data_IF_633291282268
#
_entry.id   IF_633291282268
#
_cell.length_a   1.000
_cell.length_b   1.000
_cell.length_c   1.000
_cell.angle_alpha   90.00
_cell.angle_beta   90.00
_cell.angle_gamma   90.00
#
_symmetry.space_group_name_H-M   'P 1'
#
loop_
_entity.id
_entity.type
_entity.pdbx_description
1 polymer ?
#
# COMPACT_ATOMS: atom_id res chain seq x y z
N UNK A 1 13.61 -4.76 -19.59
CA UNK A 1 12.94 -3.42 -19.22
C UNK A 1 13.12 -3.33 -17.55
N UNK A 2 13.93 -2.73 -17.37
CA UNK A 2 14.31 -2.20 -16.12
C UNK A 2 13.28 -1.29 -15.09
N UNK A 3 12.86 -0.77 -15.70
CA UNK A 3 12.06 0.05 -15.21
C UNK A 3 10.92 -0.60 -14.45
N UNK A 4 10.26 -1.75 -15.51
CA UNK A 4 9.44 -2.84 -15.26
C UNK A 4 9.47 -3.57 -14.39
N UNK A 5 10.85 -4.23 -14.08
CA UNK A 5 11.08 -5.13 -13.36
C UNK A 5 10.92 -4.49 -11.57
N UNK A 6 11.27 -3.11 -11.69
CA UNK A 6 11.61 -2.87 -10.30
C UNK A 6 10.19 -2.31 -10.11
N UNK A 7 9.07 -1.99 -10.43
CA UNK A 7 7.56 -1.69 -10.30
C UNK A 7 7.02 -2.95 -10.01
N UNK A 8 7.00 -4.12 -10.99
CA UNK A 8 6.98 -5.64 -10.04
C UNK A 8 7.30 -5.69 -8.95
N UNK A 9 8.85 -5.80 -8.85
CA UNK A 9 9.16 -6.09 -7.24
C UNK A 9 8.47 -5.07 -6.26
N UNK A 10 8.35 -3.66 -6.12
CA UNK A 10 7.61 -3.02 -5.52
C UNK A 10 5.92 -2.76 -5.70
N UNK A 11 5.30 -3.78 -6.69
CA UNK A 11 3.87 -3.81 -6.17
C UNK A 11 4.00 -5.67 -5.83
N UNK A 12 4.80 -5.99 -5.81
CA UNK A 12 4.64 -7.60 -5.37
C UNK A 12 5.24 -7.53 -3.54
N UNK A 13 5.67 -6.36 -3.13
CA UNK A 13 5.78 -6.19 -2.07
C UNK A 13 5.06 -5.55 -0.77
N UNK A 14 4.48 -4.69 -1.84
CA UNK A 14 3.24 -3.76 -0.98
C UNK A 14 1.86 -4.17 -1.39
N UNK A 15 1.74 -5.16 -2.32
CA UNK A 15 0.57 -6.35 -2.06
C UNK A 15 0.53 -7.28 -1.40
N UNK A 16 1.49 -8.02 -1.27
CA UNK A 16 2.09 -8.83 0.41
C UNK A 16 1.58 -8.64 1.36
N UNK A 17 1.81 -7.19 1.87
CA UNK A 17 1.81 -6.31 3.50
C UNK A 17 0.38 -5.84 3.34
N UNK A 18 -0.28 -5.33 2.27
CA UNK A 18 -1.61 -5.13 2.22
C UNK A 18 -2.40 -6.38 2.50
N UNK A 19 -2.57 -7.26 2.34
CA UNK A 19 -2.97 -8.75 1.93
C UNK A 19 -2.75 -9.37 3.91
N UNK A 20 -1.60 -9.01 4.18
CA UNK A 20 -1.29 -9.51 5.68
C UNK A 20 -1.95 -8.66 6.34
N UNK A 21 -2.13 -7.00 6.20
CA UNK A 21 -2.56 -6.51 7.18
C UNK A 21 -4.14 -6.15 7.06
N UNK A 22 -4.79 -6.58 5.80
CA UNK A 22 -6.30 -6.77 5.76
C UNK A 22 -6.50 -7.64 6.50
N UNK A 23 -5.90 -8.83 6.28
CA UNK A 23 -6.17 -10.19 7.09
C UNK A 23 -6.52 -10.44 8.44
N UNK A 24 -5.09 -9.15 8.98
CA UNK A 24 -5.33 -9.62 10.27
C UNK A 24 -5.99 -8.36 11.36
N UNK A 25 -6.50 -7.37 10.43
CA UNK A 25 -7.13 -6.11 11.45
C UNK A 25 -8.18 -6.60 11.89
N UNK A 26 -9.22 -7.78 11.31
CA UNK A 26 -9.94 -7.80 12.41
C UNK A 26 -9.61 -8.94 13.60
N UNK A 27 -8.75 -9.49 13.65
CA UNK A 27 -8.22 -9.80 14.90
C UNK A 27 -7.75 -9.31 15.77
N UNK A 28 -7.05 -7.70 15.15
CA UNK A 28 -6.51 -6.87 15.94
C UNK A 28 -7.41 -6.03 16.32
N UNK A 29 -8.56 -5.85 15.86
CA UNK A 29 -9.47 -4.49 16.35
C UNK A 29 -10.28 -5.74 17.81
N UNK A 30 -10.96 -6.73 17.24
CA UNK A 30 -11.42 -7.58 18.25
C UNK A 30 -10.98 -8.70 19.18
N UNK A 31 -9.72 -8.43 19.38
CA UNK A 31 -8.77 -9.58 20.44
C UNK A 31 -7.99 -8.33 21.40
N UNK A 32 -7.25 -7.85 20.55
CA UNK A 32 -6.11 -6.70 20.96
C UNK A 32 -6.49 -5.21 21.71
N UNK A 33 -8.02 -4.88 21.24
CA UNK A 33 -8.52 -3.26 20.83
C UNK A 33 -10.05 -3.63 22.19
N UNK A 34 -10.15 -5.00 21.65
CA UNK A 34 -11.63 -5.20 22.56
C UNK A 34 -12.73 -3.97 22.11
N UNK A 35 -12.56 -4.10 20.97
CA UNK A 35 -13.96 -3.14 20.55
C UNK A 35 -15.08 -4.43 19.92
N UNK A 36 -16.22 -3.94 21.14
CA UNK A 36 -17.61 -4.90 21.09
C UNK A 36 -18.24 -4.74 19.28
N UNK A 37 -19.05 -5.13 19.72
CA UNK A 37 -20.36 -4.71 18.87
C UNK A 37 -21.28 -4.23 19.34
N UNK A 38 -21.23 -2.93 19.89
CA UNK A 38 -22.09 -2.36 20.79
C UNK A 38 -21.97 -1.53 19.95
N UNK A 39 -23.47 -0.69 19.79
CA UNK A 39 -23.57 0.63 18.97
C UNK A 39 -22.70 1.59 19.44
N UNK A 40 -21.97 2.24 18.64
CA UNK A 40 -21.05 3.81 19.26
C UNK A 40 -21.95 4.80 18.28
N UNK A 41 -21.59 4.98 17.49
CA UNK A 41 -21.65 6.57 16.49
C UNK A 41 -22.56 5.74 15.24
N UNK A 42 -23.66 6.75 14.97
CA UNK A 42 -24.44 6.55 13.69
C UNK A 42 -25.06 5.19 13.70
N UNK A 43 -25.15 4.69 14.77
CA UNK A 43 -25.98 3.06 14.45
C UNK A 43 -24.52 2.28 14.31
N UNK A 44 -23.91 2.92 14.09
CA UNK A 44 -22.62 1.66 13.71
C UNK A 44 -21.64 0.90 15.21
N UNK A 45 -21.29 0.07 14.77
CA UNK A 45 -19.96 -0.56 15.88
C UNK A 45 -18.95 0.28 15.58
N UNK A 46 -17.49 0.12 16.68
CA UNK A 46 -16.49 0.67 15.87
C UNK A 46 -15.76 -0.22 15.32
N UNK A 47 -15.67 -1.49 15.13
CA UNK A 47 -15.67 -2.02 13.82
C UNK A 47 -15.94 -1.28 12.57
N UNK A 48 -17.44 -1.33 12.50
CA UNK A 48 -17.56 -0.89 11.21
C UNK A 48 -17.33 0.60 10.98
N UNK A 49 -16.95 1.28 11.69
CA UNK A 49 -16.46 2.71 12.03
C UNK A 49 -15.06 3.02 11.42
N UNK A 50 -14.56 1.95 11.51
CA UNK A 50 -12.57 2.00 11.47
C UNK A 50 -12.62 1.13 9.82
N UNK A 51 -13.54 0.45 9.23
CA UNK A 51 -13.80 -0.11 8.09
C UNK A 51 -13.83 0.59 7.04
N UNK A 52 -14.73 1.72 7.11
CA UNK A 52 -15.78 2.68 6.68
C UNK A 52 -15.23 4.23 6.39
N UNK A 53 -14.35 4.60 7.44
CA UNK A 53 -14.22 5.73 7.42
C UNK A 53 -12.45 5.81 6.17
N UNK A 54 -11.69 4.46 6.45
CA UNK A 54 -10.70 4.65 6.23
C UNK A 54 -10.45 4.60 4.33
N UNK A 55 -11.46 4.40 3.23
CA UNK A 55 -11.85 4.47 2.06
C UNK A 55 -11.92 5.98 1.89
N UNK A 56 -12.89 6.60 2.50
CA UNK A 56 -13.64 8.05 2.93
C UNK A 56 -11.99 9.30 3.10
N UNK A 57 -11.02 8.36 4.21
CA UNK A 57 -9.95 9.25 4.74
C UNK A 57 -8.97 9.18 2.96
N UNK A 58 -8.56 8.34 2.51
CA UNK A 58 -7.78 7.73 1.23
C UNK A 58 -8.39 8.27 -0.26
N UNK A 59 -10.20 8.51 -0.21
CA UNK A 59 -10.49 9.43 -1.48
C UNK A 59 -9.97 10.90 -0.83
N UNK A 60 -10.17 11.59 -0.07
CA UNK A 60 -9.67 12.87 0.89
C UNK A 60 -7.93 12.93 0.41
N UNK A 61 -7.35 12.07 0.58
CA UNK A 61 -6.26 12.07 0.51
C UNK A 61 -5.59 12.32 -1.43
N UNK A 62 -6.55 11.19 -2.20
CA UNK A 62 -6.25 11.14 -3.49
C UNK A 62 -5.94 12.53 -4.15
N UNK A 63 -6.45 14.10 -3.72
CA UNK A 63 -6.72 15.34 -3.46
C UNK A 63 -4.75 15.58 -3.63
N UNK A 64 -4.28 15.04 -2.85
CA UNK A 64 -2.82 15.65 -2.52
C UNK A 64 -1.92 14.89 -3.41
N UNK A 65 -2.35 14.50 -4.79
CA UNK A 65 -1.51 13.61 -5.49
C UNK A 65 -1.00 14.47 -6.57
N UNK A 66 -1.96 15.51 -6.97
CA UNK A 66 -1.49 17.17 -7.53
C UNK A 66 -0.39 17.63 -7.15
N UNK A 67 -0.42 18.52 -6.18
CA UNK A 67 0.96 19.21 -5.49
C UNK A 67 1.92 18.51 -5.14
N UNK A 68 1.78 17.33 -4.76
CA UNK A 68 2.45 16.38 -4.62
C UNK A 68 3.72 15.98 -5.37
N UNK A 69 2.97 15.56 -6.65
CA UNK A 69 3.72 15.69 -7.87
C UNK A 69 4.47 16.89 -8.92
N UNK A 70 3.82 18.12 -8.58
CA UNK A 70 4.19 19.21 -8.50
C UNK A 70 5.55 19.70 -8.02
N UNK A 71 5.84 19.34 -6.88
CA UNK A 71 6.61 19.65 -6.04
C UNK A 71 8.11 19.16 -5.91
N UNK A 72 7.45 17.42 -6.09
CA UNK A 72 8.27 16.31 -5.62
C UNK A 72 8.83 15.48 -6.93
N UNK A 73 7.56 15.41 -8.02
CA UNK A 73 7.70 14.50 -8.94
C UNK A 73 6.95 13.48 -8.80
N UNK A 74 6.64 12.14 -9.30
CA UNK A 74 5.83 10.77 -9.63
C UNK A 74 7.08 10.21 -8.81
N UNK A 75 7.90 9.72 -8.81
CA UNK A 75 8.96 8.67 -7.96
C UNK A 75 9.26 9.11 -7.03
N UNK A 76 10.02 10.50 -6.45
CA UNK A 76 10.40 10.92 -5.01
C UNK A 76 8.48 11.11 -4.43
N UNK A 77 7.55 11.64 -4.70
CA UNK A 77 5.99 11.63 -4.12
C UNK A 77 5.72 10.45 -3.57
N UNK A 78 6.18 9.04 -5.04
CA UNK A 78 5.70 8.14 -4.16
C UNK A 78 6.89 7.57 -3.44
N UNK A 79 8.00 7.43 -3.32
CA UNK A 79 8.74 6.83 -2.48
C UNK A 79 8.30 8.16 -1.04
N UNK A 80 8.15 9.53 -0.63
CA UNK A 80 7.72 9.91 0.30
C UNK A 80 6.52 9.52 1.19
N UNK A 81 5.31 8.90 0.17
CA UNK A 81 4.15 9.03 0.98
C UNK A 81 4.16 7.35 1.40
N UNK A 82 4.88 6.20 0.71
CA UNK A 82 5.66 5.38 1.00
C UNK A 82 6.26 5.18 2.15
N UNK A 83 6.92 5.58 2.57
CA UNK A 83 8.00 6.06 3.67
C UNK A 83 6.81 6.51 4.73
N UNK A 84 5.99 7.67 4.29
CA UNK A 84 5.25 8.56 5.65
C UNK A 84 4.23 7.02 5.98
N UNK A 85 3.75 6.19 5.10
CA UNK A 85 2.19 5.55 4.73
C UNK A 85 3.26 4.34 6.27
N UNK A 86 4.37 3.86 5.76
CA UNK A 86 5.49 2.83 6.64
C UNK A 86 5.15 3.23 8.49
N UNK A 87 5.66 4.49 8.48
CA UNK A 87 6.25 4.98 9.36
C UNK A 87 4.82 5.06 10.11
N UNK A 88 3.54 5.31 10.02
CA UNK A 88 2.13 5.52 10.34
C UNK A 88 1.57 4.29 10.42
N UNK A 89 1.53 3.05 9.62
CA UNK A 89 1.48 1.76 10.10
C UNK A 89 2.46 1.41 11.62
N UNK A 90 4.04 1.44 11.82
CA UNK A 90 4.81 1.21 12.61
C UNK A 90 4.03 1.91 13.92
N UNK A 91 3.91 2.94 13.60
CA UNK A 91 2.95 4.00 15.03
C UNK A 91 2.02 3.01 15.16
N UNK A 92 0.94 2.02 15.27
CA UNK A 92 0.01 1.49 15.75
C UNK A 92 0.59 0.36 16.49
N UNK A 93 1.90 -0.17 16.73
CA UNK A 93 2.69 -0.57 17.61
C UNK A 93 2.58 0.25 19.18
N UNK A 94 2.64 1.84 18.80
CA UNK A 94 3.01 2.12 20.33
C UNK A 94 1.99 2.90 20.67
N UNK A 95 0.90 2.62 19.92
CA UNK A 95 -0.50 3.13 20.07
C UNK A 95 -0.86 1.87 21.22
N UNK A 96 -2.10 2.24 22.55
CA UNK A 96 -2.67 1.65 23.31
C UNK A 96 -3.99 1.11 22.83
N UNK A 97 -4.13 -0.32 22.44
CA UNK A 97 -5.16 -0.26 21.70
C UNK A 97 -6.06 -0.17 22.05
N UNK A 98 -6.47 -0.12 23.37
CA UNK A 98 -8.01 0.36 24.14
C UNK A 98 -8.26 1.58 23.71
N UNK A 99 -7.22 2.71 23.11
CA UNK A 99 -7.65 3.69 22.80
C UNK A 99 -8.32 4.30 21.78
N UNK A 100 -9.19 3.87 21.26
CA UNK A 100 -10.16 3.98 20.55
C UNK A 100 -9.59 5.16 19.42
N UNK A 101 -9.85 6.40 19.85
CA UNK A 101 -9.56 7.88 19.16
C UNK A 101 -8.19 7.38 18.50
N UNK A 102 -7.56 7.02 19.71
CA UNK A 102 -5.88 7.28 19.18
C UNK A 102 -5.96 6.45 17.59
N UNK A 103 -6.19 5.17 17.70
CA UNK A 103 -6.39 3.98 16.32
C UNK A 103 -7.09 4.65 15.87
N UNK A 104 -8.35 5.41 15.63
CA UNK A 104 -8.84 5.93 14.51
C UNK A 104 -8.13 6.68 14.07
N UNK A 105 -7.82 7.89 14.74
CA UNK A 105 -7.15 9.23 14.18
C UNK A 105 -5.83 8.69 13.15
N UNK A 106 -5.20 7.84 13.71
CA UNK A 106 -4.23 7.08 13.13
C UNK A 106 -4.26 5.97 11.70
N UNK A 107 -5.10 5.33 12.08
CA UNK A 107 -6.38 5.08 10.73
C UNK A 107 -6.62 6.37 9.87
N UNK A 108 -7.26 7.14 10.24
CA UNK A 108 -7.59 8.09 9.07
C UNK A 108 -6.16 8.75 8.60
N UNK A 109 -5.15 9.12 9.12
CA UNK A 109 -4.15 9.55 8.54
C UNK A 109 -2.94 8.53 7.80
N UNK A 110 -3.29 7.26 8.11
CA UNK A 110 -2.60 6.17 7.22
C UNK A 110 -3.13 6.15 6.19
N UNK A 111 -4.67 6.15 6.03
CA UNK A 111 -5.47 5.70 4.70
C UNK A 111 -4.79 7.52 3.98
N UNK A 112 -5.59 8.28 4.58
CA UNK A 112 -5.11 9.43 3.84
C UNK A 112 -3.50 9.91 2.71
N UNK A 113 -2.83 9.01 3.75
CA UNK A 113 -1.17 9.04 3.24
C UNK A 113 -0.66 8.54 2.33
N UNK A 114 -1.42 7.14 2.26
CA UNK A 114 -1.93 5.97 1.19
C UNK A 114 -2.92 6.62 -0.37
N UNK A 115 -3.77 7.30 0.01
CA UNK A 115 -4.22 8.56 -1.07
C UNK A 115 -4.03 8.70 -2.44
N UNK A 116 -2.29 8.98 -2.07
CA UNK A 116 -1.70 9.16 -3.88
C UNK A 116 -1.08 7.98 -4.15
N UNK A 117 -0.50 7.31 -3.87
CA UNK A 117 0.03 6.31 -3.78
C UNK A 117 -0.20 5.53 -5.23
N UNK A 118 -1.42 4.90 -5.33
CA UNK A 118 -2.12 4.13 -6.43
C UNK A 118 -2.19 5.48 -7.86
N UNK A 119 -2.51 6.31 -7.51
CA UNK A 119 -2.37 7.53 -8.77
C UNK A 119 -1.05 7.78 -9.41
N UNK A 120 0.15 7.75 -8.37
CA UNK A 120 1.33 7.78 -8.99
C UNK A 120 1.67 6.47 -9.53
N UNK A 121 1.39 5.59 -8.69
CA UNK A 121 2.15 4.50 -9.23
C UNK A 121 1.68 3.71 -10.24
N UNK A 122 0.35 4.25 -11.06
CA UNK A 122 -0.76 4.49 -12.02
C UNK A 122 0.28 4.77 -13.22
N UNK A 123 0.28 6.09 -13.30
CA UNK A 123 1.01 7.39 -13.97
C UNK A 123 2.60 6.90 -14.10
N UNK A 124 3.12 5.81 -13.39
CA UNK A 124 4.60 5.17 -13.53
C UNK A 124 4.77 4.42 -14.65
N UNK A 125 3.83 3.39 -14.07
CA UNK A 125 3.16 2.26 -15.50
C UNK A 125 2.89 2.75 -16.88
N UNK A 126 2.70 3.98 -16.92
CA UNK A 126 2.10 4.23 -18.32
C UNK A 126 3.52 5.05 -18.48
N UNK A 127 4.34 5.91 -17.94
CA UNK A 127 5.93 6.01 -18.25
C UNK A 127 6.60 4.85 -18.58
N UNK A 128 6.55 3.53 -17.96
CA UNK A 128 7.56 2.29 -17.99
C UNK A 128 7.19 1.59 -19.54
N UNK A 129 5.62 2.14 -20.16
CA UNK A 129 5.41 1.42 -21.36
C UNK A 129 5.54 2.44 -22.33
N UNK A 130 5.63 3.88 -22.09
CA UNK A 130 6.55 4.32 -23.18
C UNK A 130 7.70 4.09 -23.28
N UNK A 131 8.73 4.56 -21.86
CA UNK A 131 9.63 3.84 -22.06
C UNK A 131 10.00 2.81 -23.07
N UNK A 132 9.84 1.81 -22.49
CA UNK A 132 8.98 0.30 -23.58
C UNK A 132 9.74 0.82 -25.09
N UNK A 133 8.15 1.46 -25.80
CA UNK A 133 7.95 1.62 -27.12
C UNK A 133 9.15 2.27 -27.26
N UNK A 134 9.83 3.78 -26.88
CA UNK A 134 10.66 4.49 -27.10
C UNK A 134 12.04 3.26 -27.38
N UNK A 135 12.27 2.54 -26.23
CA UNK A 135 13.56 2.11 -26.33
C UNK A 135 13.15 0.19 -27.12
N UNK A 136 12.29 -0.45 -27.41
CA UNK A 136 12.41 -1.38 -28.08
C UNK A 136 11.50 -1.41 -29.43
N UNK A 137 10.82 -0.56 -29.47
CA UNK A 137 10.08 -0.60 -30.86
C UNK A 137 8.68 -0.88 -30.88
N UNK A 138 7.97 -1.28 -29.72
CA UNK A 138 6.94 -1.88 -29.76
C UNK A 138 6.06 -1.31 -28.28
N UNK A 139 4.83 -1.14 -28.55
CA UNK A 139 3.87 -0.47 -27.56
C UNK A 139 3.42 -1.82 -26.76
N UNK A 140 3.73 -2.02 -25.49
CA UNK A 140 3.12 -3.84 -25.15
C UNK A 140 2.32 -3.30 -23.98
N UNK A 141 1.92 -2.10 -23.76
CA UNK A 141 0.63 -1.44 -22.95
C UNK A 141 -0.14 -2.65 -22.38
N UNK A 142 -0.71 -3.61 -23.07
CA UNK A 142 -1.86 -4.59 -22.74
C UNK A 142 -1.16 -5.93 -21.70
N UNK A 143 0.34 -6.17 -22.37
CA UNK A 143 0.88 -7.47 -21.56
C UNK A 143 1.66 -6.12 -20.05
N UNK A 144 1.94 -5.35 -20.13
CA UNK A 144 2.45 -4.29 -19.19
C UNK A 144 1.84 -4.23 -18.26
N UNK A 145 0.42 -4.31 -18.72
CA UNK A 145 -0.57 -3.80 -17.37
C UNK A 145 -1.51 -5.68 -16.99
N UNK A 146 -1.53 -6.25 -17.56
CA UNK A 146 -1.46 -7.67 -17.34
C UNK A 146 -0.91 -8.10 -16.20
N UNK A 147 0.83 -8.05 -16.65
CA UNK A 147 1.54 -8.65 -15.99
C UNK A 147 1.39 -7.86 -14.37
N UNK A 148 1.46 -6.41 -14.25
CA UNK A 148 1.61 -5.76 -13.31
C UNK A 148 -0.07 -6.45 -12.34
N UNK A 149 -0.93 -6.28 -12.65
CA UNK A 149 -1.81 -7.17 -12.33
C UNK A 149 -1.78 -8.49 -11.92
N UNK A 150 -1.47 -9.33 -12.20
CA UNK A 150 -0.96 -10.58 -11.59
C UNK A 150 -0.02 -10.72 -10.69
N UNK A 151 0.71 -10.08 -10.76
CA UNK A 151 1.65 -9.91 -9.60
C UNK A 151 1.08 -9.24 -8.37
N UNK A 152 0.41 -7.82 -8.78
CA UNK A 152 -0.20 -7.63 -7.18
C UNK A 152 -1.85 -8.87 -6.89
N UNK A 153 -1.99 -9.60 -7.62
CA UNK A 153 -2.79 -10.99 -7.43
C UNK A 153 -1.97 -11.78 -6.22
N UNK A 154 -0.92 -12.04 -7.01
CA UNK A 154 0.09 -13.08 -6.19
C UNK A 154 0.00 -12.50 -5.07
N UNK A 155 0.57 -11.27 -4.92
CA UNK A 155 1.36 -10.27 -3.79
C UNK A 155 0.31 -10.69 -2.82
N UNK A 156 -1.08 -10.44 -3.27
CA UNK A 156 -2.30 -10.22 -1.63
C UNK A 156 -2.33 -11.45 -1.68
N UNK A 157 -2.26 -13.00 -2.18
CA UNK A 157 -2.60 -14.16 -1.98
C UNK A 157 -1.76 -14.26 -1.27
N UNK A 158 -0.14 -14.05 -1.25
CA UNK A 158 1.11 -14.95 -0.25
C UNK A 158 0.28 -13.95 0.86
N UNK A 159 0.15 -12.37 0.60
CA UNK A 159 0.04 -12.09 1.96
C UNK A 159 -0.88 -12.31 3.09
N UNK A 160 -2.40 -12.90 2.05
CA UNK A 160 -3.37 -13.47 2.89
C UNK A 160 -3.40 -14.81 3.53
N UNK A 161 -2.19 -15.67 2.62
CA UNK A 161 -1.77 -16.95 3.28
C UNK A 161 -1.05 -16.58 4.33
N UNK A 162 0.26 -15.78 4.32
CA UNK A 162 0.51 -15.87 5.48
C UNK A 162 -0.22 -15.46 6.80
N UNK A 163 -1.41 -14.75 7.21
CA UNK A 163 -2.07 -14.69 8.20
C UNK A 163 -2.50 -15.55 8.79
N UNK A 164 -2.94 -16.95 7.98
CA UNK A 164 -3.40 -17.92 8.62
C UNK A 164 -1.98 -19.16 9.05
N UNK A 165 -0.85 -18.68 8.16
CA UNK A 165 0.31 -19.61 8.74
C UNK A 165 1.14 -19.06 10.27
N UNK A 166 0.95 -17.76 10.47
CA UNK A 166 1.63 -16.75 11.47
C UNK A 166 0.86 -16.58 12.85
N UNK A 167 -1.02 -16.86 12.37
CA UNK A 167 -1.63 -17.33 13.78
C UNK A 167 -1.64 -18.47 14.28
N UNK A 168 -1.35 -19.60 13.07
CA UNK A 168 -0.92 -20.72 13.81
C UNK A 168 -0.23 -20.67 14.19
N UNK A 169 1.42 -20.50 14.41
CA UNK A 169 2.50 -20.21 14.64
C UNK A 169 2.80 -19.42 16.31
N UNK A 170 2.04 -18.20 16.12
CA UNK A 170 1.77 -17.42 17.68
C UNK A 170 0.64 -18.29 18.64
N UNK A 171 -0.16 -19.68 17.98
CA UNK A 171 -0.93 -19.84 18.83
C UNK A 171 -2.38 -19.43 19.31
N UNK A 172 -2.78 -18.88 18.04
CA UNK A 172 -3.72 -17.66 18.05
C UNK A 172 -5.15 -19.07 18.00
N UNK A 173 -6.47 -18.51 18.71
CA UNK A 173 -7.61 -19.58 19.06
C UNK A 173 -8.55 -19.07 18.84
N UNK A 174 -9.15 -18.92 17.75
CA UNK A 174 -10.60 -18.05 17.66
C UNK A 174 -11.72 -18.73 18.59
N UNK A 175 -12.30 -17.15 18.69
CA UNK A 175 -13.09 -16.62 19.97
C UNK A 175 -12.71 -16.99 21.90
N UNK A 176 -11.49 -17.54 21.71
CA UNK A 176 -10.33 -17.29 23.28
C UNK A 176 -9.99 -16.21 23.46
N UNK A 177 -10.27 -16.53 24.82
CA UNK A 177 -8.86 -15.51 25.18
C UNK A 177 -7.54 -15.41 24.67
N UNK A 178 -6.69 -14.69 24.12
CA UNK A 178 -5.66 -14.91 24.04
C UNK A 178 -4.39 -15.31 24.77
N UNK A 179 -3.52 -16.01 24.16
CA UNK A 179 -2.24 -16.04 25.28
C UNK A 179 -1.50 -14.33 25.30
N UNK A 180 -0.83 -13.76 25.69
CA UNK A 180 0.44 -13.17 25.43
C UNK A 180 1.31 -12.98 24.32
N UNK A 181 1.96 -14.53 23.87
CA UNK A 181 2.06 -14.76 22.63
C UNK A 181 1.34 -13.98 21.43
N UNK A 182 0.26 -15.06 21.55
CA UNK A 182 -0.55 -14.58 20.41
C UNK A 182 -1.09 -13.58 20.29
N UNK A 183 -1.54 -12.23 21.24
CA UNK A 183 -1.43 -11.36 21.30
C UNK A 183 -0.95 -10.33 20.89
N UNK A 184 0.66 -10.34 21.17
CA UNK A 184 1.42 -9.79 20.60
C UNK A 184 2.24 -9.82 19.10
N UNK A 185 2.12 -11.69 18.69
CA UNK A 185 2.14 -11.91 17.07
C UNK A 185 0.63 -10.82 16.13
N UNK A 186 -0.26 -10.72 16.90
CA UNK A 186 -1.71 -10.38 16.02
C UNK A 186 -0.96 -8.30 16.19
N UNK A 187 -0.35 -8.12 17.08
CA UNK A 187 -0.10 -6.77 16.74
C UNK A 187 0.83 -6.25 16.33
N UNK A 188 2.29 -7.56 16.19
CA UNK A 188 2.97 -7.38 15.18
C UNK A 188 3.10 -7.29 13.70
N UNK A 189 1.73 -8.24 13.47
CA UNK A 189 1.36 -8.46 12.53
C UNK A 189 0.28 -7.39 11.66
N UNK A 190 -0.19 -6.58 12.75
CA UNK A 190 -0.98 -5.74 12.27
C UNK A 190 -0.43 -4.25 11.86
N UNK A 191 1.17 -4.11 12.69
CA UNK A 191 1.71 -2.84 12.66
C UNK A 191 3.15 -2.96 12.17
N UNK A 192 3.72 -3.99 12.35
CA UNK A 192 5.86 -3.70 12.84
C UNK A 192 5.79 -4.38 11.26
N UNK A 193 5.27 -5.54 11.31
CA UNK A 193 5.39 -6.61 9.82
C UNK A 193 5.19 -5.94 8.47
N UNK A 194 3.79 -5.58 8.24
CA UNK A 194 3.89 -4.58 7.48
C UNK A 194 4.32 -3.30 7.12
N UNK A 195 4.53 -2.81 8.32
CA UNK A 195 5.76 -1.10 7.70
C UNK A 195 7.20 -1.49 7.38
N UNK A 196 7.47 -2.61 8.21
CA UNK A 196 9.01 -3.03 7.48
C UNK A 196 8.88 -3.30 6.08
N UNK A 197 8.22 -4.00 5.96
CA UNK A 197 7.97 -4.36 4.29
C UNK A 197 7.58 -3.36 3.32
N UNK A 198 6.63 -2.34 4.29
CA UNK A 198 6.19 -1.00 3.34
C UNK A 198 7.44 -0.12 3.12
N UNK A 199 8.80 0.01 3.68
CA UNK A 199 9.99 0.39 4.10
C UNK A 199 10.65 -0.05 2.95
N UNK A 200 10.66 -1.59 2.83
CA UNK A 200 11.65 -2.16 1.83
C UNK A 200 10.88 -1.89 0.28
N UNK A 201 9.54 -1.90 0.60
CA UNK A 201 9.11 -1.41 -0.73
C UNK A 201 9.39 0.08 -1.28
N UNK A 202 9.26 1.10 -0.64
CA UNK A 202 9.50 2.45 -0.94
C UNK A 202 11.11 2.77 -1.06
N UNK A 203 11.89 1.41 -0.13
CA UNK A 203 13.31 1.55 -0.87
C UNK A 203 13.38 0.95 -1.78
N UNK A 204 13.26 -0.03 -2.70
CA UNK A 204 12.75 -0.51 -3.42
C UNK A 204 13.11 0.03 -4.24
N UNK A 205 12.03 1.25 -4.65
CA UNK A 205 11.89 2.30 -5.96
C UNK A 205 12.92 3.78 -5.50
N UNK A 206 14.18 3.41 -4.72
CA UNK A 206 15.13 3.90 -5.21
C UNK A 206 15.95 3.53 -6.49
N UNK A 207 15.92 2.29 -6.73
CA UNK A 207 16.30 1.56 -8.09
C UNK A 207 15.35 1.60 -9.01
N UNK A 208 14.81 2.87 -8.95
CA UNK A 208 13.56 2.92 -10.33
C UNK A 208 14.42 4.53 -11.10
N UNK A 209 14.87 3.85 -12.38
CA UNK A 209 15.81 4.53 -13.09
C UNK A 209 15.42 6.34 -13.77
N UNK A 210 13.49 6.08 -14.00
CA UNK A 210 13.39 6.95 -14.86
C UNK A 210 13.03 8.00 -13.99
N UNK A 211 13.30 9.29 -14.45
CA UNK A 211 13.04 10.28 -13.74
C UNK A 211 12.05 11.22 -14.66
N UNK A 212 11.36 12.07 -14.23
CA UNK A 212 10.41 12.80 -14.88
C UNK A 212 10.76 13.27 -15.98
N UNK A 213 11.75 14.17 -15.92
CA UNK A 213 12.48 14.78 -17.37
C UNK A 213 12.60 13.94 -18.44
N UNK A 214 13.06 12.65 -17.89
CA UNK A 214 13.18 11.78 -19.14
C UNK A 214 12.42 11.19 -19.67
N UNK A 215 10.77 11.18 -18.84
CA UNK A 215 10.00 10.56 -19.24
C UNK A 215 9.57 11.72 -20.74
N UNK A 216 9.25 13.14 -20.03
CA UNK A 216 8.67 14.00 -20.86
C UNK A 216 9.83 14.37 -22.30
N UNK A 217 10.71 13.88 -22.15
CA UNK A 217 11.51 13.71 -23.49
C UNK A 217 11.17 12.73 -24.04
N UNK A 218 11.24 11.52 -23.71
CA UNK A 218 10.65 10.19 -24.55
C UNK A 218 9.26 10.59 -25.14
N UNK A 219 8.54 11.05 -24.50
CA UNK A 219 7.59 11.73 -25.04
C UNK A 219 7.44 12.55 -26.29
N UNK A 220 8.20 13.35 -26.21
CA UNK A 220 8.28 13.89 -27.46
C UNK A 220 8.77 13.74 -28.63
N UNK A 221 10.04 12.82 -27.99
CA UNK A 221 10.82 11.88 -29.07
C UNK A 221 9.50 10.77 -29.73
N UNK A 222 8.48 10.50 -29.18
CA UNK A 222 7.89 9.34 -29.37
C UNK A 222 6.85 10.18 -30.81
N UNK A 223 6.09 11.08 -29.95
CA UNK A 223 5.34 12.11 -30.68
C UNK A 223 5.84 12.34 -31.93
N UNK A 224 6.90 13.06 -31.75
CA UNK A 224 7.63 13.01 -33.08
C UNK A 224 7.90 12.34 -34.52
N UNK A 225 7.98 11.01 -34.04
CA UNK A 225 8.10 9.42 -34.45
C UNK A 225 6.75 9.34 -35.17
N UNK A 226 6.12 9.41 -34.35
CA UNK A 226 4.61 9.40 -35.21
C UNK A 226 4.15 10.36 -36.56
N UNK A 227 4.62 11.70 -35.86
CA UNK A 227 4.54 12.63 -36.96
C UNK A 227 4.84 12.27 -38.21
N UNK A 228 6.07 11.87 -38.11
CA UNK A 228 6.94 11.43 -39.05
C UNK A 228 6.83 10.00 -39.99
N UNK A 229 5.91 9.82 -39.76
CA UNK A 229 5.17 8.30 -40.19
C UNK A 229 3.95 8.02 -41.05
#
# INVERSE_FOLDING_TARGET
NRPLVVMLVVAFITLTFSGLRWGITYPYLKYIANYSSDTYMLGLDRISIFYSTAPIALLIGILMTQPLKKRFGKRNGLIGMTMLNAFSVIAFYFVPASNFEAVFWLNIFSAFVAGPMPVLVWAIYTDVVDYGEWKFGRRITALTFSIAMFVQKVGLAVGGSMVGILLAYYGYVANEVQSETSANGILLMFSVFPGVLTILSGVALFWYPLTDKQVDEIAEELEARRQAS
#
